data_IF_550018258239
#
_entry.id   IF_550018258239
#
_cell.length_a   1.000
_cell.length_b   1.000
_cell.length_c   1.000
_cell.angle_alpha   90.00
_cell.angle_beta   90.00
_cell.angle_gamma   90.00
#
_symmetry.space_group_name_H-M   'P 1'
#
loop_
_entity.id
_entity.type
_entity.pdbx_description
1 polymer ?
#
# COMPACT_ATOMS: atom_id res chain seq x y z
N UNK A 1 14.27 -22.05 -13.25
CA UNK A 1 13.92 -20.70 -14.17
C UNK A 1 12.75 -21.08 -15.16
N UNK A 2 11.71 -20.49 -14.96
CA UNK A 2 10.66 -20.71 -15.85
C UNK A 2 10.09 -19.30 -16.39
N UNK A 3 10.30 -19.31 -18.28
CA UNK A 3 9.56 -18.24 -18.94
C UNK A 3 8.36 -18.48 -18.93
N UNK A 4 7.72 -17.55 -18.24
CA UNK A 4 6.72 -16.96 -18.45
C UNK A 4 7.02 -16.83 -20.08
N UNK A 5 5.73 -17.11 -21.30
CA UNK A 5 6.01 -16.41 -22.55
C UNK A 5 4.31 -16.26 -22.68
N UNK A 6 3.74 -15.31 -21.72
CA UNK A 6 2.29 -14.65 -22.03
C UNK A 6 2.76 -13.05 -21.95
N UNK A 7 3.66 -12.51 -22.97
CA UNK A 7 3.46 -10.92 -22.75
C UNK A 7 1.94 -10.22 -23.24
N UNK A 8 1.25 -10.57 -22.26
CA UNK A 8 0.10 -9.74 -22.39
C UNK A 8 -0.10 -8.53 -21.32
N UNK A 9 0.60 -7.13 -22.42
CA UNK A 9 0.90 -5.79 -21.78
C UNK A 9 -0.78 -5.21 -21.68
N UNK A 10 -1.08 -5.50 -20.30
CA UNK A 10 -2.54 -4.39 -19.85
C UNK A 10 -2.16 -3.18 -19.87
N UNK A 11 -3.40 -2.58 -21.18
CA UNK A 11 -3.45 -1.44 -21.44
C UNK A 11 -4.10 -0.44 -20.36
N UNK A 12 -3.37 -0.22 -19.29
CA UNK A 12 -4.06 0.45 -18.36
C UNK A 12 -4.05 1.88 -18.88
N UNK A 13 -5.37 3.06 -18.99
CA UNK A 13 -5.42 4.20 -19.83
C UNK A 13 -5.00 5.29 -18.36
N UNK A 14 -4.06 5.92 -18.64
CA UNK A 14 -3.47 6.54 -17.86
C UNK A 14 -4.23 8.20 -18.49
N UNK A 15 -4.65 8.29 -17.55
CA UNK A 15 -5.50 9.88 -17.68
C UNK A 15 -4.00 10.76 -18.19
N UNK A 16 -4.41 11.30 -19.16
CA UNK A 16 -3.42 12.65 -19.44
C UNK A 16 -3.21 13.77 -18.14
N UNK A 17 -2.05 13.26 -17.69
CA UNK A 17 -1.48 14.25 -16.33
C UNK A 17 -0.43 15.08 -16.97
N UNK A 18 -0.62 15.98 -15.84
CA UNK A 18 0.87 16.88 -15.89
C UNK A 18 2.49 16.49 -16.25
N UNK A 19 2.17 15.08 -16.59
CA UNK A 19 3.64 14.10 -16.34
C UNK A 19 4.39 14.57 -17.91
N UNK A 20 3.56 15.26 -18.86
CA UNK A 20 4.26 15.38 -20.13
C UNK A 20 4.94 16.68 -20.20
N UNK A 21 4.73 17.17 -19.23
CA UNK A 21 5.34 18.82 -19.08
C UNK A 21 7.01 18.47 -18.63
N UNK A 22 7.70 19.37 -19.15
CA UNK A 22 9.60 19.24 -18.95
C UNK A 22 9.53 19.13 -17.34
N UNK A 23 10.45 18.56 -17.00
CA UNK A 23 10.80 19.02 -15.32
C UNK A 23 11.44 20.33 -15.41
N UNK A 24 10.67 20.58 -13.86
CA UNK A 24 10.73 22.24 -13.79
C UNK A 24 11.22 22.28 -12.19
N UNK A 25 11.35 23.46 -12.22
CA UNK A 25 11.67 24.12 -10.53
C UNK A 25 10.35 23.39 -9.59
N UNK A 26 9.58 23.93 -10.59
CA UNK A 26 7.97 23.17 -9.47
C UNK A 26 8.20 22.43 -9.14
N UNK A 27 8.59 21.08 -9.82
CA UNK A 27 8.87 19.45 -9.72
C UNK A 27 10.07 19.33 -7.97
N UNK A 28 10.14 20.53 -7.80
CA UNK A 28 11.25 19.88 -6.61
C UNK A 28 10.83 20.90 -5.07
N UNK A 29 11.12 20.40 -4.04
CA UNK A 29 11.50 20.94 -2.61
C UNK A 29 12.42 20.77 -1.54
N UNK A 30 12.93 21.59 -1.05
CA UNK A 30 13.89 21.46 -0.19
C UNK A 30 13.75 20.41 0.99
N UNK A 31 14.42 19.51 1.46
CA UNK A 31 14.03 19.22 2.49
C UNK A 31 14.78 19.51 4.18
N UNK A 32 14.57 20.07 5.01
CA UNK A 32 15.13 20.41 5.76
C UNK A 32 16.21 19.83 7.05
N UNK A 33 15.58 18.61 7.01
CA UNK A 33 16.12 17.69 7.94
C UNK A 33 17.33 17.47 7.84
N UNK A 34 17.74 17.18 6.18
CA UNK A 34 18.87 16.72 5.50
C UNK A 34 19.20 17.53 4.97
N UNK A 35 20.91 17.90 4.81
CA UNK A 35 21.80 18.66 4.24
C UNK A 35 21.50 18.61 2.74
N UNK A 36 21.56 19.28 2.12
CA UNK A 36 21.31 19.20 0.93
C UNK A 36 20.48 18.57 0.12
N UNK A 37 19.14 17.98 0.63
CA UNK A 37 18.22 17.07 0.17
C UNK A 37 17.05 17.65 -0.66
N UNK A 38 16.77 17.52 -1.73
CA UNK A 38 15.11 18.65 -2.49
C UNK A 38 14.45 16.72 -2.90
N UNK A 39 13.61 17.04 -2.65
CA UNK A 39 12.15 16.35 -2.97
C UNK A 39 12.28 16.28 -4.25
N UNK A 40 12.15 15.58 -5.44
CA UNK A 40 11.68 14.98 -6.84
C UNK A 40 10.99 14.76 -6.35
N UNK A 41 9.73 15.47 -6.45
CA UNK A 41 8.22 15.39 -6.59
C UNK A 41 7.35 14.36 -7.24
N UNK A 42 7.31 13.93 -8.38
CA UNK A 42 6.72 13.35 -8.88
C UNK A 42 7.03 11.59 -8.80
N UNK A 43 8.30 11.51 -8.33
CA UNK A 43 8.73 10.24 -7.74
C UNK A 43 8.91 9.95 -6.30
N UNK A 44 8.91 10.80 -5.44
CA UNK A 44 8.86 11.99 -3.91
C UNK A 44 10.39 10.77 -4.08
N UNK A 45 11.29 10.83 -4.63
CA UNK A 45 12.62 10.60 -4.31
C UNK A 45 13.28 11.70 -4.08
N UNK A 46 14.45 11.65 -3.00
CA UNK A 46 15.89 12.84 -2.33
C UNK A 46 16.72 12.74 -3.94
N UNK A 47 17.16 13.96 -4.28
CA UNK A 47 18.28 13.96 -4.85
C UNK A 47 19.11 15.18 -4.38
N UNK A 48 20.22 15.08 -4.37
CA UNK A 48 21.17 16.34 -3.88
C UNK A 48 21.22 17.15 -4.41
N UNK A 49 21.69 18.33 -4.20
CA UNK A 49 21.56 19.65 -4.71
C UNK A 49 21.90 19.64 -5.84
N UNK A 50 23.44 18.95 -6.24
CA UNK A 50 24.17 19.50 -7.16
C UNK A 50 23.49 18.55 -8.37
N UNK A 51 22.70 17.81 -8.06
CA UNK A 51 21.58 17.03 -9.24
C UNK A 51 20.70 18.00 -9.67
N UNK A 52 20.15 18.07 -8.65
CA UNK A 52 18.87 19.59 -9.00
C UNK A 52 19.84 20.95 -9.55
N UNK A 53 20.86 21.10 -9.55
CA UNK A 53 21.49 22.34 -10.56
C UNK A 53 21.61 21.79 -11.90
N UNK A 54 22.63 20.63 -12.01
CA UNK A 54 22.41 20.15 -13.35
C UNK A 54 21.70 19.82 -14.51
N UNK A 55 20.13 20.09 -13.62
CA UNK A 55 19.32 19.53 -14.17
C UNK A 55 17.82 20.15 -14.46
N UNK A 56 18.28 21.39 -13.84
CA UNK A 56 17.76 22.69 -13.87
C UNK A 56 18.22 23.95 -14.56
N UNK A 57 18.19 25.06 -14.87
CA UNK A 57 18.37 26.32 -15.92
C UNK A 57 18.92 27.09 -14.19
N UNK A 58 19.60 28.11 -14.54
CA UNK A 58 20.11 29.28 -13.30
C UNK A 58 18.23 30.01 -13.53
N UNK A 59 18.08 30.65 -12.29
CA UNK A 59 16.79 31.00 -12.29
C UNK A 59 17.28 32.90 -12.33
N UNK A 60 16.90 33.33 -13.08
CA UNK A 60 17.06 34.90 -13.43
C UNK A 60 15.99 35.34 -11.77
N UNK A 61 16.51 36.53 -11.81
CA UNK A 61 16.37 37.35 -10.96
C UNK A 61 15.18 38.64 -11.33
N UNK A 62 14.32 38.40 -10.91
CA UNK A 62 13.36 39.55 -11.38
C UNK A 62 13.35 40.98 -10.51
N UNK A 63 12.98 42.56 -11.28
CA UNK A 63 12.63 43.15 -10.36
C UNK A 63 11.44 43.24 -10.17
N UNK A 64 10.49 43.97 -9.08
CA UNK A 64 9.14 44.40 -9.20
C UNK A 64 8.32 44.34 -10.57
N UNK A 65 8.62 44.94 -11.79
CA UNK A 65 8.32 44.91 -12.42
C UNK A 65 7.78 43.79 -13.50
N UNK A 66 8.72 42.74 -13.10
CA UNK A 66 9.19 41.54 -13.44
C UNK A 66 9.99 41.55 -14.58
N UNK A 67 10.97 42.37 -14.98
CA UNK A 67 12.12 42.75 -15.54
C UNK A 67 13.27 41.67 -14.96
N UNK A 68 14.17 40.98 -15.73
CA UNK A 68 15.64 40.97 -15.32
C UNK A 68 16.54 41.34 -14.68
N UNK A 69 16.51 41.35 -13.64
CA UNK A 69 17.69 41.72 -13.03
C UNK A 69 19.01 42.02 -13.65
N UNK A 70 19.54 43.39 -13.78
CA UNK A 70 21.28 43.11 -14.64
C UNK A 70 21.94 43.94 -13.52
N UNK A 71 23.46 43.47 -13.28
CA UNK A 71 24.47 43.79 -13.03
C UNK A 71 24.86 44.90 -13.84
N UNK A 72 26.14 45.52 -13.13
CA UNK A 72 26.88 46.80 -13.40
C UNK A 72 27.25 46.61 -14.90
N UNK A 73 27.33 45.58 -15.64
CA UNK A 73 27.35 45.50 -16.72
C UNK A 73 26.37 45.29 -17.71
N UNK A 74 25.30 45.49 -17.75
CA UNK A 74 24.24 45.27 -18.23
C UNK A 74 23.75 43.82 -17.93
N UNK A 75 24.53 43.02 -17.45
CA UNK A 75 24.52 41.74 -17.92
C UNK A 75 23.09 40.59 -16.90
N UNK A 76 22.63 40.03 -17.07
CA UNK A 76 21.08 39.77 -16.70
C UNK A 76 21.95 39.09 -15.69
N UNK A 77 21.33 39.02 -13.85
CA UNK A 77 21.72 38.63 -12.47
C UNK A 77 20.78 36.88 -12.88
N UNK A 78 21.23 36.00 -12.53
CA UNK A 78 20.31 34.75 -12.24
C UNK A 78 21.42 33.58 -10.69
N UNK A 79 20.51 32.96 -10.47
CA UNK A 79 20.71 32.36 -9.25
C UNK A 79 20.67 30.73 -9.59
N UNK A 80 21.38 29.76 -8.79
CA UNK A 80 21.10 28.70 -8.67
C UNK A 80 19.85 28.31 -8.60
N UNK A 81 18.95 27.23 -8.88
CA UNK A 81 17.96 26.68 -8.82
C UNK A 81 17.34 25.87 -7.43
N UNK A 82 19.00 25.91 -6.85
CA UNK A 82 18.77 25.20 -5.38
C UNK A 82 18.70 26.31 -4.42
N UNK A 83 19.14 27.28 -4.62
CA UNK A 83 18.86 28.67 -3.99
C UNK A 83 17.74 29.15 -3.92
N UNK A 84 17.13 28.97 -5.22
CA UNK A 84 15.64 29.46 -5.65
C UNK A 84 14.88 28.56 -4.73
N UNK A 85 15.07 27.29 -4.71
CA UNK A 85 14.19 26.76 -3.60
C UNK A 85 14.49 26.78 -2.45
N UNK A 86 15.63 26.54 -1.72
CA UNK A 86 15.84 27.01 -0.39
C UNK A 86 14.73 28.16 0.40
N UNK A 87 14.91 29.41 -0.72
CA UNK A 87 13.88 30.70 -0.09
C UNK A 87 12.67 30.20 -0.64
N UNK A 88 11.93 29.43 -1.13
CA UNK A 88 10.44 29.58 -1.71
C UNK A 88 9.42 28.28 -1.25
N UNK A 89 10.40 26.95 -1.08
CA UNK A 89 9.87 26.01 -1.46
C UNK A 89 10.47 24.50 -0.30
N UNK A 90 10.31 25.50 1.05
CA UNK A 90 10.80 24.16 2.05
C UNK A 90 9.79 23.25 2.80
N UNK A 91 10.34 22.57 2.75
CA UNK A 91 9.23 22.01 4.32
C UNK A 91 10.31 20.77 5.19
N UNK A 92 10.06 20.77 6.17
CA UNK A 92 10.64 20.91 7.42
C UNK A 92 10.50 18.78 8.10
N UNK A 93 9.55 17.91 7.30
CA UNK A 93 9.25 17.01 7.35
C UNK A 93 8.90 16.16 6.91
N UNK A 94 8.87 15.05 6.64
CA UNK A 94 7.95 14.09 5.68
C UNK A 94 6.98 13.20 6.60
N UNK A 95 5.85 12.88 5.73
CA UNK A 95 4.67 12.28 6.09
C UNK A 95 3.96 10.95 5.28
N UNK A 96 3.60 9.91 5.78
CA UNK A 96 2.79 9.42 4.73
C UNK A 96 1.24 8.84 5.37
N UNK A 97 0.12 9.86 4.99
CA UNK A 97 -0.84 10.05 5.05
C UNK A 97 -2.22 9.75 4.12
N UNK A 98 -2.80 8.93 3.93
CA UNK A 98 -3.99 9.05 2.81
C UNK A 98 -4.99 9.85 2.99
N UNK A 99 -5.70 10.90 2.01
CA UNK A 99 -6.59 11.39 2.39
C UNK A 99 -6.55 13.05 2.69
N UNK A 100 -4.66 13.05 2.75
CA UNK A 100 -4.54 14.72 3.16
C UNK A 100 -3.54 14.98 1.92
N UNK A 101 -3.66 16.30 1.77
CA UNK A 101 -2.51 16.78 0.82
C UNK A 101 -1.29 16.65 0.46
N UNK A 102 -0.78 17.30 -0.40
CA UNK A 102 0.67 16.42 -0.35
C UNK A 102 1.57 17.42 0.27
N UNK A 103 1.47 19.09 0.49
CA UNK A 103 1.87 20.28 1.18
C UNK A 103 0.52 19.86 2.49
N UNK A 104 1.02 19.36 3.79
CA UNK A 104 0.43 19.85 5.06
C UNK A 104 0.73 20.98 5.51
N UNK A 105 -0.16 22.15 5.23
CA UNK A 105 0.44 23.50 6.05
C UNK A 105 0.31 23.31 7.78
N UNK A 106 1.16 23.86 8.24
CA UNK A 106 0.85 24.16 9.86
C UNK A 106 0.56 23.31 10.36
N UNK A 107 1.41 21.98 10.49
CA UNK A 107 1.43 20.89 10.88
C UNK A 107 2.30 20.11 10.88
N UNK A 108 3.05 19.20 11.88
CA UNK A 108 3.87 18.05 12.29
C UNK A 108 3.78 17.00 13.00
N UNK A 109 4.03 16.01 11.82
CA UNK A 109 3.53 14.66 12.56
C UNK A 109 4.88 13.93 13.59
N UNK A 110 4.36 13.90 14.58
CA UNK A 110 4.62 13.28 15.67
C UNK A 110 4.57 12.01 16.78
N UNK A 111 5.29 11.06 17.59
CA UNK A 111 4.73 10.17 18.25
C UNK A 111 3.24 10.32 18.82
N UNK A 112 2.21 9.96 18.42
CA UNK A 112 1.45 9.75 18.66
C UNK A 112 0.43 11.10 18.15
N UNK A 113 0.63 11.17 17.22
CA UNK A 113 -0.32 12.16 16.22
C UNK A 113 0.29 13.62 15.71
N UNK A 114 -0.33 14.79 15.95
CA UNK A 114 0.18 15.00 14.84
C UNK A 114 0.39 16.87 16.16
N UNK A 115 1.19 17.96 16.30
CA UNK A 115 1.07 18.91 16.74
C UNK A 115 1.20 19.98 15.33
N UNK A 116 0.35 21.47 16.07
CA UNK A 116 -0.03 22.43 15.19
C UNK A 116 1.57 23.11 15.01
N UNK A 117 2.03 23.58 14.52
CA UNK A 117 2.84 24.65 14.22
C UNK A 117 2.76 25.95 12.98
N UNK A 118 2.00 27.06 13.21
CA UNK A 118 1.83 27.74 12.43
C UNK A 118 3.70 27.87 11.39
N UNK A 119 3.80 28.24 10.27
CA UNK A 119 4.25 27.96 9.19
C UNK A 119 5.19 26.81 8.64
N UNK A 120 4.98 25.90 9.59
CA UNK A 120 5.52 24.54 9.04
C UNK A 120 5.01 24.11 7.68
N UNK A 121 5.52 23.34 7.02
CA UNK A 121 5.01 22.13 6.01
C UNK A 121 4.91 20.92 6.31
N UNK A 122 4.41 20.00 6.18
CA UNK A 122 5.14 18.74 5.93
C UNK A 122 4.62 18.27 5.05
N UNK A 123 5.97 17.68 4.27
CA UNK A 123 5.71 16.54 2.52
C UNK A 123 4.95 15.38 2.83
N UNK A 124 3.64 14.98 2.35
CA UNK A 124 3.31 14.01 1.69
C UNK A 124 3.70 13.15 0.94
N UNK A 125 4.11 12.22 1.26
CA UNK A 125 4.88 11.05 0.43
C UNK A 125 3.40 10.29 -0.17
N UNK A 126 2.44 10.25 0.44
CA UNK A 126 1.14 9.41 -0.32
C UNK A 126 0.80 9.70 -1.65
N UNK A 127 0.41 8.91 -2.52
CA UNK A 127 -0.23 9.54 -3.78
C UNK A 127 -1.17 8.94 -4.63
N UNK A 128 -2.14 9.50 -4.54
CA UNK A 128 -3.71 8.86 -4.65
C UNK A 128 -3.32 7.94 -6.11
N UNK A 129 -3.94 7.19 -5.98
CA UNK A 129 -4.19 6.27 -7.36
C UNK A 129 -4.72 7.03 -8.71
N UNK A 130 -3.98 6.53 -10.07
CA UNK A 130 -4.32 7.15 -10.98
C UNK A 130 -5.05 6.27 -11.87
N UNK A 131 -5.74 5.57 -11.46
CA UNK A 131 -6.90 5.12 -12.55
C UNK A 131 -7.97 5.67 -12.72
N UNK A 132 -8.30 5.43 -14.13
CA UNK A 132 -10.04 6.10 -13.65
C UNK A 132 -10.89 5.14 -13.93
N UNK A 133 -11.90 4.79 -12.74
CA UNK A 133 -12.60 4.38 -12.91
C UNK A 133 -13.58 3.80 -14.30
N UNK A 134 -13.74 2.57 -14.66
CA UNK A 134 -14.83 2.42 -15.76
C UNK A 134 -16.00 2.19 -15.44
N UNK A 135 -16.72 1.21 -15.66
CA UNK A 135 -18.31 0.63 -15.54
C UNK A 135 -18.47 -0.13 -14.27
N UNK A 136 -18.46 -0.10 -13.62
CA UNK A 136 -18.51 -0.79 -12.28
C UNK A 136 -19.73 -2.35 -12.50
N UNK A 137 -20.66 -1.88 -13.10
CA UNK A 137 -21.60 -3.31 -13.57
C UNK A 137 -20.97 -4.39 -14.11
N UNK A 138 -19.59 -3.52 -15.07
CA UNK A 138 -18.54 -5.23 -15.76
C UNK A 138 -18.00 -5.52 -14.82
N UNK A 139 -17.93 -5.77 -13.93
CA UNK A 139 -16.96 -5.99 -12.66
C UNK A 139 -17.07 -7.51 -12.29
N UNK A 140 -18.72 -8.34 -12.85
CA UNK A 140 -18.85 -9.77 -12.68
C UNK A 140 -18.32 -10.28 -13.25
N UNK A 141 -16.50 -11.13 -14.03
CA UNK A 141 -16.03 -11.35 -14.13
C UNK A 141 -15.08 -11.97 -13.12
N UNK A 142 -14.93 -10.62 -12.32
CA UNK A 142 -13.89 -10.62 -11.09
C UNK A 142 -14.74 -11.26 -9.83
N UNK A 143 -15.53 -11.03 -9.91
CA UNK A 143 -17.16 -10.88 -8.68
C UNK A 143 -16.73 -12.60 -8.58
N UNK A 144 -16.98 -13.05 -9.97
CA UNK A 144 -17.45 -14.65 -9.97
C UNK A 144 -15.88 -15.35 -9.74
N UNK A 145 -15.12 -14.83 -10.45
CA UNK A 145 -13.55 -15.29 -9.88
C UNK A 145 -13.30 -15.44 -8.00
N UNK A 146 -14.00 -14.43 -7.52
CA UNK A 146 -13.27 -14.37 -6.03
C UNK A 146 -14.39 -15.08 -5.56
N UNK A 147 -15.97 -15.44 -6.11
CA UNK A 147 -16.84 -16.18 -5.25
C UNK A 147 -16.42 -17.68 -6.07
N UNK A 148 -16.00 -18.06 -6.88
CA UNK A 148 -15.27 -19.42 -7.00
C UNK A 148 -14.28 -19.59 -6.48
N UNK A 149 -13.10 -19.04 -5.67
CA UNK A 149 -12.28 -19.15 -4.60
C UNK A 149 -12.48 -19.06 -3.29
N UNK A 150 -13.42 -18.18 -3.14
CA UNK A 150 -14.05 -18.15 -1.22
C UNK A 150 -15.22 -18.18 -1.28
N UNK A 151 -16.45 -19.21 -1.78
CA UNK A 151 -17.92 -18.74 -1.94
C UNK A 151 -18.28 -18.45 -0.63
N UNK A 152 -17.72 -18.65 0.74
CA UNK A 152 -18.48 -18.58 2.14
C UNK A 152 -17.58 -17.00 2.43
N UNK A 153 -16.62 -16.70 1.92
CA UNK A 153 -15.77 -15.33 2.38
C UNK A 153 -15.96 -14.16 1.13
N UNK A 154 -16.33 -14.35 -0.19
CA UNK A 154 -16.17 -13.11 -0.85
C UNK A 154 -16.90 -12.20 -0.34
N UNK A 155 -18.23 -12.09 -0.08
CA UNK A 155 -18.48 -10.72 0.32
C UNK A 155 -17.62 -10.11 1.28
N UNK A 156 -17.71 -10.42 2.29
CA UNK A 156 -16.01 -9.92 3.88
C UNK A 156 -14.80 -9.29 2.96
N UNK A 157 -14.12 -10.04 1.87
CA UNK A 157 -13.44 -10.22 1.23
C UNK A 157 -13.39 -8.68 0.26
N UNK A 158 -14.29 -8.81 -0.10
CA UNK A 158 -14.61 -8.00 -1.22
C UNK A 158 -15.27 -6.12 -0.48
N UNK A 159 -15.59 -6.50 0.41
CA UNK A 159 -15.90 -5.37 1.86
C UNK A 159 -14.56 -4.47 1.85
N UNK A 160 -13.84 -5.87 2.48
CA UNK A 160 -12.67 -5.06 3.33
C UNK A 160 -11.89 -4.61 2.15
N UNK A 161 -11.58 -4.71 0.70
CA UNK A 161 -10.99 -4.39 -0.72
C UNK A 161 -12.00 -3.27 -0.69
N UNK A 162 -12.98 -2.73 -0.87
CA UNK A 162 -13.74 -2.32 -1.32
C UNK A 162 -13.54 -1.14 0.15
N UNK A 163 -13.70 -1.06 1.60
CA UNK A 163 -13.17 0.07 2.14
C UNK A 163 -11.72 0.42 1.99
N UNK A 164 -10.56 -0.16 1.96
CA UNK A 164 -9.59 0.26 1.13
C UNK A 164 -9.35 0.94 0.63
N UNK A 165 -10.14 0.93 -0.47
CA UNK A 165 -10.15 1.68 -2.06
C UNK A 165 -11.20 3.11 -1.66
N UNK A 166 -11.86 3.15 -1.31
CA UNK A 166 -12.74 4.13 -0.54
C UNK A 166 -12.18 5.03 0.64
N UNK A 167 -11.96 4.33 1.72
CA UNK A 167 -11.05 5.08 2.44
C UNK A 167 -9.70 4.22 3.35
N UNK A 168 -8.57 5.08 2.26
CA UNK A 168 -7.86 4.47 1.80
C UNK A 168 -6.54 4.93 3.10
N UNK A 169 -7.20 6.17 4.38
CA UNK A 169 -6.82 6.43 5.33
C UNK A 169 -7.18 6.22 6.60
N UNK A 170 -8.17 4.92 6.52
CA UNK A 170 -9.31 4.34 7.81
C UNK A 170 -8.77 3.36 7.40
N UNK A 171 -8.18 2.97 9.00
CA UNK A 171 -7.80 1.48 9.61
C UNK A 171 -8.40 0.31 9.69
N UNK A 172 -8.53 -0.65 8.31
CA UNK A 172 -9.75 -1.93 9.66
C UNK A 172 -8.71 -2.93 10.64
N UNK A 173 -9.71 -2.84 11.60
CA UNK A 173 -8.71 -3.58 12.71
C UNK A 173 -8.41 -5.44 12.51
N UNK A 174 -8.22 -5.83 11.08
CA UNK A 174 -8.53 -7.25 11.25
C UNK A 174 -7.54 -7.42 9.23
N UNK A 175 -6.39 -8.14 9.42
CA UNK A 175 -6.11 -8.63 8.46
C UNK A 175 -6.50 -9.83 7.65
N UNK A 176 -6.79 -9.55 5.98
CA UNK A 176 -7.08 -11.17 5.34
C UNK A 176 -6.17 -12.31 5.62
N UNK A 177 -6.77 -13.40 6.15
CA UNK A 177 -5.57 -14.96 5.51
C UNK A 177 -6.18 -15.15 4.32
N UNK A 178 -5.87 -15.51 3.50
CA UNK A 178 -6.46 -15.82 1.81
C UNK A 178 -5.62 -16.89 2.17
N UNK A 179 -6.13 -18.47 2.30
CA UNK A 179 -5.84 -19.45 2.57
C UNK A 179 -5.96 -20.57 1.17
N UNK A 180 -5.39 -21.58 0.61
CA UNK A 180 -5.77 -22.82 -0.29
C UNK A 180 -4.64 -22.66 -0.88
N UNK A 181 -4.92 -23.85 -2.22
CA UNK A 181 -3.50 -24.36 -2.96
C UNK A 181 -3.17 -23.70 -4.10
N UNK A 182 -1.75 -23.94 -4.25
CA UNK A 182 -1.00 -23.23 -5.29
C UNK A 182 -1.49 -23.19 -6.73
N UNK A 183 -2.10 -21.93 -7.60
CA UNK A 183 -2.65 -22.26 -8.99
C UNK A 183 -4.00 -21.58 -8.83
N UNK A 184 -4.40 -21.72 -7.70
CA UNK A 184 -5.88 -21.21 -7.66
C UNK A 184 -6.39 -20.33 -7.67
N UNK A 185 -5.44 -19.08 -8.27
CA UNK A 185 -6.15 -17.90 -8.67
C UNK A 185 -5.85 -16.36 -7.59
N UNK A 186 -5.42 -16.62 -6.09
CA UNK A 186 -5.09 -15.82 -5.28
C UNK A 186 -4.42 -14.28 -5.99
N UNK A 187 -3.30 -14.80 -6.49
CA UNK A 187 -2.89 -13.52 -6.96
C UNK A 187 -2.82 -12.76 -8.38
N UNK A 188 -4.37 -13.37 -9.23
CA UNK A 188 -4.83 -13.09 -9.76
C UNK A 188 -6.30 -12.37 -9.40
N UNK A 189 -6.94 -13.11 -8.30
CA UNK A 189 -7.47 -12.01 -7.86
C UNK A 189 -7.29 -10.36 -6.95
N UNK A 190 -6.11 -10.30 -6.38
CA UNK A 190 -5.21 -9.59 -6.47
C UNK A 190 -4.91 -7.82 -7.38
N UNK A 191 -4.55 -8.81 -8.50
CA UNK A 191 -3.98 -7.20 -9.21
C UNK A 191 -4.74 -6.44 -9.85
N UNK A 192 -5.86 -6.82 -10.43
CA UNK A 192 -6.71 -5.30 -9.74
C UNK A 192 -6.82 -4.14 -8.89
N UNK A 193 -6.52 -5.05 -7.56
CA UNK A 193 -6.40 -4.40 -6.54
C UNK A 193 -5.59 -3.39 -6.11
N UNK A 194 -4.73 -4.05 -6.58
CA UNK A 194 -3.16 -3.20 -6.98
C UNK A 194 -3.23 -1.84 -7.05
N UNK A 195 -4.00 -1.69 -8.12
CA UNK A 195 -4.36 -1.06 -9.33
C UNK A 195 -5.06 -0.13 -8.49
N UNK A 196 -6.53 -0.54 -8.16
CA UNK A 196 -7.44 0.52 -7.69
C UNK A 196 -6.77 1.16 -6.56
N UNK A 197 -5.93 0.61 -5.26
CA UNK A 197 -5.36 1.60 -4.46
C UNK A 197 -4.14 2.52 -5.09
N UNK A 198 -3.56 2.09 -6.36
CA UNK A 198 -2.12 2.62 -6.69
C UNK A 198 -0.99 1.59 -6.48
N UNK A 199 -0.49 1.44 -7.62
CA UNK A 199 0.65 0.03 -7.45
C UNK A 199 1.84 0.43 -6.33
N UNK A 200 1.92 1.63 -5.99
CA UNK A 200 3.08 2.00 -4.67
C UNK A 200 2.37 2.89 -3.66
N UNK A 201 1.08 1.97 -3.97
CA UNK A 201 0.43 2.00 -2.37
C UNK A 201 0.07 0.28 -1.73
N UNK A 202 0.69 -0.41 -2.76
CA UNK A 202 0.32 -1.74 -2.57
C UNK A 202 1.95 -2.62 -1.88
N UNK A 203 2.24 -3.01 -1.58
CA UNK A 203 3.37 -3.61 -0.98
C UNK A 203 3.26 -5.43 -0.90
N UNK A 204 4.25 -5.55 -1.46
CA UNK A 204 3.93 -7.05 -0.90
C UNK A 204 5.89 -7.74 -1.19
N UNK A 205 5.87 -7.96 0.94
CA UNK A 205 7.09 -8.73 1.07
C UNK A 205 7.32 -10.51 1.60
N UNK A 206 8.08 -10.83 2.04
CA UNK A 206 8.11 -12.36 2.78
C UNK A 206 8.11 -12.01 4.07
N UNK A 207 8.13 -12.99 4.81
CA UNK A 207 8.08 -13.05 6.22
C UNK A 207 8.86 -12.67 7.00
N UNK A 208 10.12 -12.98 6.25
CA UNK A 208 11.21 -12.38 7.09
C UNK A 208 11.73 -10.89 6.84
N UNK A 209 11.32 -10.34 5.96
CA UNK A 209 10.88 -9.19 5.74
C UNK A 209 10.52 -8.09 6.79
N UNK A 210 9.24 -8.95 7.20
CA UNK A 210 8.93 -8.21 8.74
C UNK A 210 9.65 -8.01 9.47
N UNK A 211 10.43 -9.44 9.83
CA UNK A 211 11.12 -9.07 10.64
C UNK A 211 12.31 -8.40 10.92
N UNK A 212 12.41 -7.67 10.01
CA UNK A 212 13.53 -6.71 9.60
C UNK A 212 13.65 -5.58 10.33
N UNK A 213 14.68 -5.27 10.02
CA UNK A 213 14.99 -3.43 10.66
C UNK A 213 14.22 -2.71 9.59
N UNK A 214 14.56 -2.53 8.84
CA UNK A 214 13.77 -1.82 7.67
C UNK A 214 12.16 -1.82 7.84
N UNK A 215 10.84 -0.82 7.78
CA UNK A 215 9.89 -1.03 7.43
C UNK A 215 9.24 -0.35 6.56
N UNK A 216 9.86 0.10 5.53
CA UNK A 216 9.12 0.99 4.70
C UNK A 216 8.31 0.99 3.63
N UNK A 217 8.09 -0.33 3.68
CA UNK A 217 6.94 -1.50 3.60
C UNK A 217 5.19 -1.03 4.33
N UNK A 218 5.72 -0.14 5.54
CA UNK A 218 4.51 -0.08 6.43
C UNK A 218 3.93 1.33 5.90
N UNK A 219 4.51 2.02 4.80
CA UNK A 219 4.00 3.15 4.39
C UNK A 219 2.98 2.82 3.35
N UNK A 220 1.63 2.00 3.54
CA UNK A 220 0.79 1.11 2.29
C UNK A 220 -0.75 1.11 2.39
N UNK A 221 -1.31 1.73 1.71
CA UNK A 221 -2.89 0.79 2.03
C UNK A 221 -3.10 -0.56 1.93
N UNK A 222 -2.41 -1.10 1.15
CA UNK A 222 -2.27 -2.61 1.47
C UNK A 222 -0.85 -3.07 1.43
N UNK A 223 -0.30 -3.98 2.20
CA UNK A 223 0.79 -4.31 2.40
C UNK A 223 0.10 -6.70 2.16
N UNK A 224 0.84 -6.84 1.43
CA UNK A 224 0.36 -8.42 1.08
C UNK A 224 1.36 -8.87 1.67
N UNK A 225 1.69 -10.13 2.41
CA UNK A 225 2.85 -10.92 3.27
C UNK A 225 2.51 -12.31 2.61
N UNK A 226 3.49 -12.59 1.45
CA UNK A 226 3.42 -13.80 0.65
C UNK A 226 3.80 -15.04 1.38
N UNK A 227 3.63 -15.68 1.78
CA UNK A 227 3.88 -16.77 2.96
C UNK A 227 4.79 -18.00 2.20
N UNK A 228 5.35 -17.72 1.04
CA UNK A 228 5.56 -18.78 0.00
C UNK A 228 6.51 -20.10 1.17
N UNK A 229 7.38 -20.68 0.70
CA UNK A 229 8.07 -22.00 1.80
C UNK A 229 8.84 -21.09 2.91
N UNK A 230 8.60 -19.90 3.00
CA UNK A 230 9.86 -19.30 4.32
C UNK A 230 9.07 -19.64 5.76
N UNK A 231 8.19 -19.68 5.84
CA UNK A 231 7.62 -19.41 7.51
C UNK A 231 7.99 -21.30 8.26
N UNK A 232 8.60 -22.05 7.47
CA UNK A 232 9.02 -23.17 7.65
C UNK A 232 10.59 -22.89 8.70
N UNK A 233 10.99 -21.91 8.40
CA UNK A 233 11.86 -21.76 9.49
C UNK A 233 12.29 -20.69 10.07
N UNK A 234 10.72 -19.59 10.35
CA UNK A 234 10.58 -18.25 11.18
C UNK A 234 9.88 -19.19 12.46
N UNK A 235 9.92 -18.48 12.91
CA UNK A 235 9.23 -18.94 15.02
C UNK A 235 7.74 -18.22 14.01
N UNK A 236 6.78 -18.96 14.22
CA UNK A 236 5.63 -18.44 14.06
C UNK A 236 4.78 -17.60 15.37
N UNK A 237 4.85 -17.93 16.33
CA UNK A 237 4.44 -16.90 17.71
C UNK A 237 5.29 -15.52 17.07
N UNK A 238 6.39 -15.63 17.12
CA UNK A 238 7.27 -14.32 16.58
C UNK A 238 6.67 -13.52 15.57
N UNK A 239 6.40 -14.42 14.55
CA UNK A 239 5.76 -13.35 13.14
C UNK A 239 4.14 -13.07 13.50
N UNK A 240 3.45 -14.03 14.69
CA UNK A 240 2.33 -13.24 14.97
C UNK A 240 2.09 -11.93 15.79
N UNK A 241 3.40 -12.42 16.45
CA UNK A 241 3.18 -10.66 17.35
C UNK A 241 3.60 -9.59 16.66
N UNK A 242 4.83 -9.72 16.13
CA UNK A 242 4.72 -8.83 14.57
C UNK A 242 3.73 -8.40 13.90
N UNK A 243 3.42 -8.98 13.72
CA UNK A 243 2.09 -8.42 12.98
C UNK A 243 1.01 -7.84 13.48
N UNK A 244 0.98 -7.95 14.68
CA UNK A 244 -0.28 -6.97 15.93
C UNK A 244 0.00 -5.63 15.95
N UNK A 245 0.84 -5.01 15.47
CA UNK A 245 1.34 -3.55 15.07
C UNK A 245 1.13 -3.39 13.71
N UNK A 246 0.51 -3.66 13.14
CA UNK A 246 0.09 -3.58 11.77
C UNK A 246 -1.20 -3.86 11.68
N UNK A 247 -1.91 -5.19 12.04
CA UNK A 247 -3.38 -5.50 12.06
C UNK A 247 -4.15 -4.68 12.66
N UNK A 248 -4.13 -3.62 13.75
CA UNK A 248 -4.82 -2.71 14.62
C UNK A 248 -4.43 -1.85 15.10
N UNK A 249 -5.17 -1.01 15.10
CA UNK A 249 -4.95 0.45 16.30
C UNK A 249 -4.96 0.22 17.70
N UNK A 250 -4.22 0.75 18.39
CA UNK A 250 -2.98 1.33 18.69
C UNK A 250 -2.52 1.04 18.20
N UNK A 251 -1.43 0.87 18.04
CA UNK A 251 -0.38 2.45 17.64
C UNK A 251 -1.11 3.12 16.22
N UNK A 252 -1.46 4.42 16.30
CA UNK A 252 -2.59 5.35 15.35
C UNK A 252 -1.49 6.02 14.32
N UNK A 253 -0.06 5.65 14.83
CA UNK A 253 1.13 6.08 14.09
C UNK A 253 2.13 5.19 14.31
N UNK A 254 2.89 4.73 12.92
CA UNK A 254 3.72 4.24 13.16
C UNK A 254 5.81 4.93 12.98
N UNK A 255 6.21 4.16 13.62
CA UNK A 255 8.12 4.77 13.14
C UNK A 255 8.46 4.55 11.71
N UNK A 256 8.55 4.91 10.73
CA UNK A 256 9.04 4.38 9.50
C UNK A 256 10.34 4.83 9.62
N UNK A 257 11.17 3.42 9.99
CA UNK A 257 12.70 3.36 9.37
C UNK A 257 12.91 2.61 7.88
N UNK A 258 13.47 3.66 7.33
CA UNK A 258 14.12 3.58 5.99
C UNK A 258 15.61 4.09 5.71
N UNK A 259 16.56 2.80 4.56
CA UNK A 259 17.96 3.09 4.32
C UNK A 259 18.01 4.34 3.96
N UNK A 260 19.28 4.92 4.94
CA UNK A 260 19.21 6.62 4.03
C UNK A 260 18.68 7.74 4.15
N UNK A 261 17.14 7.81 4.92
CA UNK A 261 16.20 8.63 5.84
C UNK A 261 16.83 8.48 7.07
N UNK A 262 16.03 9.94 7.62
CA UNK A 262 15.93 10.14 9.07
C UNK A 262 14.19 9.42 9.24
N UNK A 263 14.03 9.09 10.49
CA UNK A 263 12.87 8.10 10.88
C UNK A 263 12.12 9.49 10.64
N UNK A 264 10.73 8.35 10.42
CA UNK A 264 9.38 9.20 10.34
C UNK A 264 8.79 9.04 10.92
N UNK A 265 7.22 9.62 10.82
CA UNK A 265 5.96 9.08 11.46
C UNK A 265 5.09 9.35 10.22
N UNK A 266 4.88 7.88 10.13
CA UNK A 266 3.18 7.50 9.18
C UNK A 266 2.09 7.05 9.73
N UNK A 267 0.68 7.34 9.05
CA UNK A 267 -0.74 7.22 9.57
C UNK A 267 -0.65 5.43 9.93
N UNK A 268 -0.90 4.72 11.00
CA UNK A 268 -0.99 3.33 10.74
C UNK A 268 -2.52 3.28 9.97
N UNK A 269 -2.95 3.00 8.58
CA UNK A 269 -4.25 2.65 8.41
C UNK A 269 -3.91 1.21 7.39
N UNK A 270 -2.58 0.93 7.02
CA UNK A 270 -2.47 -0.28 6.64
C UNK A 270 -3.64 -1.17 6.82
N UNK A 271 -3.67 -1.87 5.65
CA UNK A 271 -4.70 -3.47 5.81
C UNK A 271 -3.40 -4.24 5.28
N UNK A 272 -3.54 -5.10 6.18
CA UNK A 272 -2.59 -6.53 6.32
C UNK A 272 -3.57 -7.65 5.18
N UNK A 273 -2.89 -8.27 4.07
CA UNK A 273 -3.41 -9.57 3.57
C UNK A 273 -2.34 -10.46 3.68
N UNK A 274 -2.65 -12.17 4.47
CA UNK A 274 -1.51 -12.82 4.17
C UNK A 274 -2.02 -13.98 3.15
N UNK A 275 -1.33 -14.19 2.50
CA UNK A 275 -1.75 -15.57 1.81
C UNK A 275 -0.58 -16.58 1.62
N UNK A 276 -1.12 -17.64 2.26
CA UNK A 276 -0.61 -18.99 2.60
C UNK A 276 -1.31 -20.48 1.79
N UNK A 277 -0.02 -21.11 1.31
CA UNK A 277 -1.09 -22.49 0.45
C UNK A 277 -0.93 -22.91 1.89
N UNK A 278 -0.11 -23.56 3.12
CA UNK A 278 -0.18 -24.40 4.10
C UNK A 278 -0.97 -24.36 5.31
N UNK A 279 -1.77 -24.88 5.17
CA UNK A 279 -3.23 -25.05 6.78
C UNK A 279 -2.67 -25.65 7.84
N UNK A 280 -1.95 -25.80 8.25
CA UNK A 280 -1.30 -26.88 9.25
C UNK A 280 0.08 -26.23 9.79
N UNK A 281 1.18 -25.86 8.98
CA UNK A 281 2.73 -25.30 8.84
C UNK A 281 3.15 -24.35 9.08
N UNK A 282 2.13 -23.24 8.73
CA UNK A 282 2.37 -21.44 8.55
C UNK A 282 1.76 -20.45 9.25
N UNK A 283 0.78 -20.57 10.14
CA UNK A 283 0.72 -19.28 10.80
C UNK A 283 -0.20 -20.01 12.10
N UNK A 284 0.51 -19.35 12.95
CA UNK A 284 -0.47 -19.75 14.82
C UNK A 284 -1.14 -18.90 14.48
N UNK A 285 -2.57 -18.69 14.73
CA UNK A 285 -3.41 -18.33 15.59
C UNK A 285 -4.15 -18.51 16.78
N UNK A 286 -4.11 -17.79 18.35
CA UNK A 286 -4.61 -18.22 19.10
C UNK A 286 -6.24 -18.58 19.71
N UNK A 287 -6.99 -19.20 19.87
CA UNK A 287 -8.20 -18.87 20.14
C UNK A 287 -9.00 -17.88 20.68
N UNK A 288 -8.46 -17.07 21.16
CA UNK A 288 -8.84 -15.43 21.25
C UNK A 288 -8.64 -14.43 20.41
N UNK A 289 -8.05 -14.94 19.35
CA UNK A 289 -7.69 -13.54 18.31
C UNK A 289 -8.87 -13.30 18.06
N UNK A 290 -8.71 -11.85 17.73
CA UNK A 290 -9.59 -10.62 17.40
C UNK A 290 -9.04 -10.51 16.20
N UNK A 291 -8.01 -10.58 15.31
CA UNK A 291 -7.00 -9.82 13.96
C UNK A 291 -7.10 -10.19 12.93
N UNK A 292 -7.36 -11.76 12.88
CA UNK A 292 -7.30 -12.46 11.74
C UNK A 292 -8.69 -12.64 10.61
N UNK A 293 -9.30 -12.37 9.67
CA UNK A 293 -10.17 -13.31 8.79
C UNK A 293 -9.57 -14.04 8.49
N UNK A 294 -9.99 -15.54 8.44
CA UNK A 294 -9.33 -16.62 7.73
C UNK A 294 -10.66 -16.90 6.55
N UNK A 295 -10.16 -17.22 5.27
CA UNK A 295 -10.71 -17.85 4.13
C UNK A 295 -9.48 -18.32 3.91
N UNK A 296 -10.67 -19.78 3.44
CA UNK A 296 -9.79 -21.14 3.28
C UNK A 296 -10.76 -21.51 1.61
N UNK A 297 -9.71 -21.65 0.58
CA UNK A 297 -10.02 -22.11 -0.74
C UNK A 297 -10.31 -23.58 -0.40
N UNK A 298 -10.95 -24.61 -0.87
CA UNK A 298 -11.15 -26.00 -1.09
C UNK A 298 -10.90 -26.29 -2.72
N UNK A 299 -10.89 -24.93 -3.38
CA UNK A 299 -10.24 -25.31 -5.04
C UNK A 299 -8.95 -26.04 -4.92
N UNK A 300 -9.07 -26.65 -6.40
CA UNK A 300 -7.97 -27.34 -6.54
C UNK A 300 -7.45 -26.55 -8.11
N UNK A 301 -5.87 -26.85 -8.23
CA UNK A 301 -5.69 -25.88 -9.72
C UNK A 301 -6.52 -26.31 -11.09
N UNK A 302 -6.74 -27.79 -11.00
CA UNK A 302 -7.54 -28.46 -11.56
C UNK A 302 -8.83 -27.72 -12.03
N UNK A 303 -9.35 -27.27 -10.90
CA UNK A 303 -11.05 -26.79 -11.09
C UNK A 303 -11.24 -25.43 -12.25
N UNK A 304 -9.77 -24.91 -12.91
CA UNK A 304 -9.27 -23.55 -13.57
C UNK A 304 -8.74 -24.40 -15.19
N UNK A 305 -9.62 -24.37 -15.98
CA UNK A 305 -9.38 -24.60 -17.29
C UNK A 305 -8.54 -23.65 -18.20
N UNK A 306 -7.60 -23.33 -19.19
CA UNK A 306 -6.87 -22.61 -19.71
C UNK A 306 -7.87 -21.40 -20.29
N UNK A 307 -9.33 -21.85 -20.80
CA UNK A 307 -10.30 -21.24 -21.43
C UNK A 307 -10.42 -19.82 -20.44
N UNK A 308 -10.39 -20.72 -19.23
CA UNK A 308 -11.29 -20.11 -18.12
C UNK A 308 -10.04 -18.48 -17.50
N UNK A 309 -8.70 -19.27 -17.17
CA UNK A 309 -7.79 -17.98 -17.32
C UNK A 309 -7.76 -17.41 -18.20
N UNK A 310 -7.83 -17.70 -20.05
CA UNK A 310 -7.98 -16.49 -21.17
C UNK A 310 -8.97 -16.03 -21.19
N UNK A 311 -9.79 -16.17 -20.49
CA UNK A 311 -11.45 -15.39 -20.06
C UNK A 311 -10.97 -14.34 -19.17
N UNK A 312 -10.46 -14.60 -17.85
CA UNK A 312 -10.12 -13.88 -16.91
C UNK A 312 -9.16 -12.49 -17.58
N UNK A 313 -7.93 -13.49 -18.01
CA UNK A 313 -7.18 -12.66 -18.48
C UNK A 313 -7.51 -11.35 -19.74
N UNK A 314 -8.50 -11.94 -19.97
CA UNK A 314 -8.79 -11.16 -21.09
C UNK A 314 -9.70 -9.80 -21.19
N UNK A 315 -10.50 -10.07 -20.27
CA UNK A 315 -11.40 -9.50 -19.71
C UNK A 315 -10.31 -8.24 -18.65
N UNK A 316 -9.11 -8.65 -17.99
CA UNK A 316 -8.18 -7.42 -17.32
C UNK A 316 -7.48 -7.12 -18.20
N UNK A 317 -7.18 -7.50 -19.36
CA UNK A 317 -6.93 -6.49 -20.61
C UNK A 317 -7.43 -5.44 -21.69
N UNK A 318 -8.50 -5.62 -21.51
CA UNK A 318 -9.69 -5.16 -21.79
C UNK A 318 -10.37 -4.40 -20.72
N UNK A 319 -9.76 -3.75 -20.36
CA UNK A 319 -9.91 -2.64 -19.24
C UNK A 319 -10.88 -3.10 -17.59
N UNK A 320 -10.66 -4.32 -17.54
CA UNK A 320 -11.27 -5.23 -16.15
C UNK A 320 -10.79 -4.28 -15.54
N UNK A 321 -9.86 -3.94 -14.81
CA UNK A 321 -8.84 -3.25 -13.58
C UNK A 321 -9.88 -1.95 -13.52
N UNK A 322 -10.13 -1.13 -14.49
CA UNK A 322 -11.09 0.17 -14.42
C UNK A 322 -12.42 -0.02 -13.94
N UNK A 323 -13.09 -1.28 -14.33
CA UNK A 323 -14.37 -1.86 -14.32
C UNK A 323 -14.57 -2.13 -12.55
N UNK A 324 -13.61 -3.15 -12.37
CA UNK A 324 -13.28 -3.44 -10.47
C UNK A 324 -12.95 -2.45 -9.66
N UNK A 325 -12.24 -1.54 -10.05
CA UNK A 325 -12.15 -0.11 -9.50
C UNK A 325 -13.41 0.52 -9.26
N UNK A 326 -14.18 0.93 -10.47
CA UNK A 326 -15.26 1.52 -10.16
C UNK A 326 -15.99 1.10 -9.31
N UNK A 327 -16.50 -0.44 -8.98
CA UNK A 327 -17.21 -1.75 -8.72
C UNK A 327 -16.74 -1.28 -7.19
N UNK A 328 -15.56 -1.28 -6.65
CA UNK A 328 -14.98 -1.12 -5.41
C UNK A 328 -15.36 0.41 -4.50
N UNK A 329 -15.29 1.23 -5.37
CA UNK A 329 -15.72 2.46 -5.02
C UNK A 329 -17.29 3.06 -4.92
N UNK A 330 -17.66 2.05 -5.29
CA UNK A 330 -19.44 2.45 -4.98
C UNK A 330 -19.92 1.37 -4.56
N UNK A 331 -19.23 0.05 -3.87
CA UNK A 331 -19.97 -0.84 -3.44
C UNK A 331 -20.57 -0.12 -1.83
N UNK A 332 -21.73 -0.11 -1.52
CA UNK A 332 -22.46 -0.28 0.12
C UNK A 332 -21.52 -0.68 0.95
N UNK A 333 -21.02 0.02 1.90
CA UNK A 333 -19.98 0.01 2.83
C UNK A 333 -21.18 0.03 4.05
N UNK A 334 -22.35 0.21 4.15
CA UNK A 334 -22.88 0.69 5.50
C UNK A 334 -23.47 -0.32 6.72
N UNK A 335 -23.00 -1.68 5.91
CA UNK A 335 -23.17 -2.97 6.75
C UNK A 335 -21.44 -3.52 7.04
N UNK A 336 -20.40 -2.79 6.72
CA UNK A 336 -19.15 -2.99 7.02
C UNK A 336 -18.17 -2.09 8.48
N UNK A 337 -18.55 -3.11 9.17
CA UNK A 337 -17.25 -2.27 10.30
C UNK A 337 -16.06 -2.26 10.60
N UNK A 338 -14.94 -1.25 9.79
CA UNK A 338 -13.91 -2.13 9.86
C UNK A 338 -12.91 -1.81 11.59
N UNK A 339 -13.81 -1.33 12.79
CA UNK A 339 -13.63 -1.53 13.78
C UNK A 339 -13.40 -2.55 14.54
N UNK A 340 -14.72 -3.39 14.18
CA UNK A 340 -15.03 -4.67 14.83
C UNK A 340 -14.33 -6.00 14.46
N UNK A 341 -14.30 -6.36 15.65
CA UNK A 341 -13.53 -8.09 15.56
C UNK A 341 -13.90 -8.85 14.25
N UNK A 342 -13.49 -9.31 13.30
CA UNK A 342 -14.01 -10.33 12.05
C UNK A 342 -14.67 -11.62 12.57
N UNK A 343 -15.65 -12.09 12.26
CA UNK A 343 -16.16 -13.07 12.21
C UNK A 343 -15.24 -14.47 12.35
N UNK A 344 -15.14 -15.41 13.04
CA UNK A 344 -14.57 -16.37 13.06
C UNK A 344 -14.63 -17.58 12.30
N UNK A 345 -13.94 -18.09 11.35
CA UNK A 345 -14.75 -18.55 10.49
C UNK A 345 -14.06 -20.43 10.53
N UNK A 346 -14.83 -21.32 9.99
CA UNK A 346 -14.36 -22.53 10.22
C UNK A 346 -13.07 -22.96 10.32
N UNK A 347 -12.73 -22.45 9.02
CA UNK A 347 -10.78 -22.32 8.65
C UNK A 347 -10.18 -21.73 9.59
N UNK A 348 -10.56 -20.77 10.71
CA UNK A 348 -10.33 -19.76 11.43
C UNK A 348 -9.79 -21.09 12.68
N UNK A 349 -10.88 -22.11 13.03
CA UNK A 349 -10.81 -23.06 14.12
C UNK A 349 -9.61 -24.05 13.57
N UNK A 350 -9.66 -24.39 12.75
CA UNK A 350 -8.87 -25.42 11.69
C UNK A 350 -7.34 -25.04 12.24
N UNK A 351 -7.16 -23.81 12.14
CA UNK A 351 -5.36 -23.07 12.01
C UNK A 351 -4.90 -22.99 13.47
N UNK A 352 -6.45 -22.83 14.53
CA UNK A 352 -6.14 -22.89 16.02
C UNK A 352 -5.64 -24.46 16.51
N UNK A 353 -6.80 -25.42 15.97
CA UNK A 353 -6.70 -26.71 16.63
C UNK A 353 -5.12 -27.67 16.17
N UNK A 354 -4.79 -26.91 14.89
CA UNK A 354 -3.48 -27.22 14.63
C UNK A 354 -2.74 -26.51 15.66
N UNK A 355 -2.64 -25.60 16.21
CA UNK A 355 -1.68 -24.78 16.61
C UNK A 355 -1.12 -24.78 18.01
N UNK A 356 -2.83 -25.84 18.75
CA UNK A 356 -2.36 -26.11 20.33
C UNK A 356 -1.20 -26.77 20.38
N UNK A 357 -0.89 -26.44 21.17
CA UNK A 357 0.34 -27.79 21.97
C UNK A 357 -0.89 -29.33 22.25
N UNK A 358 0.33 -30.39 21.91
CA UNK A 358 0.08 -31.36 22.26
C UNK A 358 -0.75 -31.84 23.90
N UNK A 359 -0.46 -30.99 23.95
CA UNK A 359 -0.67 -30.93 26.32
C UNK A 359 -2.11 -30.39 25.68
N UNK A 360 -2.51 -29.40 25.79
CA UNK A 360 -3.96 -28.82 25.21
C UNK A 360 -4.64 -29.70 24.65
N UNK A 361 -4.25 -30.48 23.36
CA UNK A 361 -4.94 -31.19 22.31
C UNK A 361 -5.82 -32.30 23.46
N UNK A 362 -4.54 -32.74 23.72
CA UNK A 362 -5.29 -34.12 25.24
C UNK A 362 -6.01 -33.53 25.95
N UNK A 363 -6.03 -32.57 26.79
CA UNK A 363 -6.90 -31.39 27.70
C UNK A 363 -8.92 -31.30 27.06
N UNK A 364 -8.42 -31.08 25.58
CA UNK A 364 -9.58 -30.93 25.03
C UNK A 364 -10.63 -32.22 24.88
N UNK A 365 -9.57 -33.38 24.23
CA UNK A 365 -10.28 -34.38 23.86
C UNK A 365 -10.61 -35.01 25.51
N UNK A 366 -10.27 -35.12 26.72
CA UNK A 366 -10.81 -34.87 27.82
C UNK A 366 -12.20 -34.50 28.52
N UNK A 367 -12.19 -33.12 27.81
CA UNK A 367 -13.57 -32.57 28.28
C UNK A 367 -14.62 -32.88 27.40
N UNK A 368 -14.56 -33.51 26.09
CA UNK A 368 -15.51 -33.85 25.47
C UNK A 368 -15.97 -35.04 25.39
#
# INVERSE_FOLDING_TARGET
MAKNKTGFRVKVSTPQTDDDRPVSIEDFCRYLIQPNAYFFIPCRELWPGTSVNARLPRIPLLTKSGQPRRDKNGKPISIAATKWIDENRRVEQTTWHPGLPMFIADRLAVAGGWIEKRGAVSFNLYRAPRIVPGDGSKATPWLDHVHKIYPDAAEHIIRWLAHHRQHPGDKVNHALVLGGDQGIGKDSMLQPIKHAVGPWNFYEISPGHLLGQFNSFARAVILRINEGRDLGNIDRFKFYDHTKIYTATPPDVLRINEKNLKEYYALNCLGLIITTNHKTDGLYLPADDRRHYVAWSNCRKEDFTREYWNALWGFYADGGFAHITAYLSELDLSGFDAKAPPPKTPAFWQIVSVGAAPEDAELMDLLD
#
